data_IF_469033477970
#
_entry.id   IF_469033477970
#
_cell.length_a   1.000
_cell.length_b   1.000
_cell.length_c   1.000
_cell.angle_alpha   90.00
_cell.angle_beta   90.00
_cell.angle_gamma   90.00
#
_symmetry.space_group_name_H-M   'P 1'
#
loop_
_entity.id
_entity.type
_entity.pdbx_description
1 polymer ?
#
# COMPACT_ATOMS: atom_id res chain seq x y z
N UNK A 1 -13.90 35.46 -50.58
CA UNK A 1 -13.14 36.20 -48.93
C UNK A 1 -13.76 34.90 -48.09
N UNK A 2 -12.59 33.97 -47.93
CA UNK A 2 -12.79 32.91 -47.31
C UNK A 2 -12.08 33.37 -46.05
N UNK A 3 -12.81 33.41 -45.10
CA UNK A 3 -11.67 33.87 -43.19
C UNK A 3 -11.62 31.96 -42.91
N UNK A 4 -10.95 31.76 -42.86
CA UNK A 4 -10.38 30.53 -41.88
C UNK A 4 -10.50 30.97 -40.80
N UNK A 5 -10.80 30.08 -39.80
CA UNK A 5 -10.82 30.14 -38.31
C UNK A 5 -9.49 28.98 -38.07
N UNK A 6 -8.70 29.38 -37.36
CA UNK A 6 -7.54 28.38 -36.54
C UNK A 6 -8.18 27.84 -35.44
N UNK A 7 -8.41 26.82 -35.87
CA UNK A 7 -8.64 25.65 -34.61
C UNK A 7 -7.66 25.55 -33.75
N UNK A 8 -7.16 26.26 -32.65
CA UNK A 8 -5.94 26.09 -31.50
C UNK A 8 -6.11 25.07 -30.73
N UNK A 9 -5.58 23.89 -31.27
CA UNK A 9 -5.30 23.15 -30.87
C UNK A 9 -4.52 23.12 -29.49
N UNK A 10 -4.99 23.50 -28.67
CA UNK A 10 -4.18 23.06 -26.80
C UNK A 10 -3.98 21.90 -26.67
N UNK A 11 -2.83 21.52 -27.16
CA UNK A 11 -1.61 20.39 -26.90
C UNK A 11 -1.40 20.91 -24.98
N UNK A 12 -2.37 20.29 -23.98
CA UNK A 12 -2.49 20.51 -22.53
C UNK A 12 -0.63 19.77 -22.50
N UNK A 13 0.28 20.31 -22.26
CA UNK A 13 1.68 19.60 -22.10
C UNK A 13 1.44 18.92 -20.88
N UNK A 14 0.85 16.84 -20.90
CA UNK A 14 0.88 16.53 -20.21
C UNK A 14 2.14 16.20 -19.15
N UNK A 15 1.81 17.00 -17.87
CA UNK A 15 2.82 17.17 -16.86
C UNK A 15 3.56 15.85 -16.87
N UNK A 16 4.83 15.83 -16.45
CA UNK A 16 5.53 14.70 -16.46
C UNK A 16 4.88 13.91 -14.65
N UNK A 17 4.83 12.54 -14.92
CA UNK A 17 5.08 12.27 -13.73
C UNK A 17 5.70 12.30 -12.88
N UNK A 18 5.18 12.33 -11.24
CA UNK A 18 5.84 12.58 -10.56
C UNK A 18 7.05 11.46 -9.90
N UNK A 19 7.39 11.55 -8.98
CA UNK A 19 8.93 11.05 -8.80
C UNK A 19 7.80 9.88 -7.48
N UNK A 20 7.16 10.22 -6.45
CA UNK A 20 6.36 9.70 -5.42
C UNK A 20 4.80 9.94 -5.75
N UNK A 21 4.19 8.87 -5.68
CA UNK A 21 2.17 9.20 -5.18
C UNK A 21 2.40 8.37 -4.09
N UNK A 22 1.72 9.36 -3.30
CA UNK A 22 1.07 8.88 -1.99
C UNK A 22 -0.48 8.36 -2.23
N UNK A 23 -1.27 7.14 -2.07
CA UNK A 23 -2.45 6.83 -2.04
C UNK A 23 -2.87 6.64 -1.20
N UNK A 24 -3.89 7.43 0.11
CA UNK A 24 -4.64 7.38 1.20
C UNK A 24 -6.19 7.40 0.51
N UNK A 25 -6.71 5.86 0.35
CA UNK A 25 -7.67 5.68 1.14
C UNK A 25 -8.49 5.88 2.24
N UNK A 26 -9.74 6.83 2.66
CA UNK A 26 -10.38 6.81 3.64
C UNK A 26 -11.61 6.71 4.14
N UNK A 27 -12.07 6.17 5.44
CA UNK A 27 -13.37 6.32 5.32
C UNK A 27 -13.41 6.42 6.58
N UNK A 28 -14.58 7.12 7.31
CA UNK A 28 -14.60 7.76 8.51
C UNK A 28 -13.69 7.76 9.48
N UNK A 29 -12.62 9.00 8.87
CA UNK A 29 -11.21 8.58 9.46
C UNK A 29 -10.81 10.21 10.24
N UNK A 30 -12.24 10.83 10.84
CA UNK A 30 -11.55 12.68 11.44
C UNK A 30 -10.96 12.61 12.61
N UNK A 31 -10.49 11.30 13.35
CA UNK A 31 -9.98 11.08 14.27
C UNK A 31 -8.40 11.22 14.27
N UNK A 32 -7.72 10.16 13.34
CA UNK A 32 -6.96 10.53 12.91
C UNK A 32 -6.29 11.16 11.58
N UNK A 33 -7.08 11.32 10.82
CA UNK A 33 -6.39 12.26 9.64
C UNK A 33 -5.87 12.93 9.24
N UNK A 34 -6.04 13.98 10.26
CA UNK A 34 -5.50 15.40 10.55
C UNK A 34 -3.93 15.37 10.70
N UNK A 35 -3.32 14.49 11.62
CA UNK A 35 -2.05 13.76 11.86
C UNK A 35 -0.96 12.91 10.90
N UNK A 36 -1.94 11.81 10.01
CA UNK A 36 -1.36 11.42 9.09
C UNK A 36 -1.11 12.53 7.97
N UNK A 37 -2.59 13.22 7.26
CA UNK A 37 -1.77 13.89 6.19
C UNK A 37 -0.45 15.01 6.65
N UNK A 38 -1.31 15.66 7.66
CA UNK A 38 0.29 16.50 8.27
C UNK A 38 1.51 16.15 8.08
N UNK A 39 2.00 14.80 8.25
CA UNK A 39 2.91 14.03 7.95
C UNK A 39 3.19 13.76 6.72
N UNK A 40 2.21 13.64 5.75
CA UNK A 40 2.40 13.39 4.47
C UNK A 40 2.78 14.55 3.69
N UNK A 41 2.00 15.41 3.48
CA UNK A 41 2.54 17.39 3.55
C UNK A 41 3.85 17.40 3.98
N UNK A 42 4.32 17.35 4.79
CA UNK A 42 5.71 17.11 5.88
C UNK A 42 7.03 16.94 4.81
N UNK A 43 6.97 15.53 3.72
CA UNK A 43 7.29 14.67 3.38
C UNK A 43 8.30 15.75 2.30
N UNK A 44 10.01 15.58 2.56
CA UNK A 44 11.17 16.50 2.15
C UNK A 44 11.41 16.28 0.42
N UNK A 45 10.58 15.24 -0.14
CA UNK A 45 10.79 14.83 -0.98
C UNK A 45 9.58 15.64 -2.15
N UNK A 46 10.39 16.66 -3.47
CA UNK A 46 9.67 17.70 -3.74
C UNK A 46 8.86 17.00 -4.83
N UNK A 47 9.14 15.84 -5.84
CA UNK A 47 8.61 15.84 -6.60
C UNK A 47 7.74 15.00 -5.92
N UNK A 48 6.62 15.28 -5.50
CA UNK A 48 5.12 14.60 -4.97
C UNK A 48 4.00 14.51 -5.52
N UNK A 49 3.11 13.82 -5.69
CA UNK A 49 1.59 13.85 -5.67
C UNK A 49 0.97 12.98 -4.49
N UNK A 50 -0.15 13.29 -3.93
CA UNK A 50 -0.97 13.07 -2.70
C UNK A 50 -2.52 12.78 -3.34
N UNK A 51 -2.59 11.57 -3.60
CA UNK A 51 -4.24 11.34 -4.12
C UNK A 51 -4.77 10.72 -2.39
N UNK A 52 -5.80 11.43 -2.06
CA UNK A 52 -6.61 11.12 -1.43
C UNK A 52 -8.19 10.48 -1.91
N UNK A 53 -8.14 9.58 -1.28
CA UNK A 53 -9.87 8.52 -1.83
C UNK A 53 -10.85 8.60 -0.87
N UNK A 54 -12.20 9.29 -0.58
CA UNK A 54 -12.76 9.64 0.94
C UNK A 54 -13.77 8.69 0.20
N UNK A 55 -14.00 7.18 0.94
CA UNK A 55 -15.00 6.63 0.31
C UNK A 55 -16.39 6.65 0.92
N UNK A 56 -17.24 7.53 0.64
CA UNK A 56 -18.09 8.34 1.01
C UNK A 56 -18.61 8.62 2.17
N UNK A 57 -17.49 8.99 3.10
CA UNK A 57 -17.21 9.22 4.53
C UNK A 57 -18.99 9.92 5.06
N UNK A 58 -19.08 9.71 6.19
CA UNK A 58 -20.35 10.52 6.81
C UNK A 58 -19.68 11.53 8.29
N UNK A 59 -18.49 11.24 8.11
CA UNK A 59 -17.89 12.38 9.63
C UNK A 59 -17.59 13.64 8.93
N UNK A 60 -16.38 13.94 9.61
CA UNK A 60 -15.50 15.39 9.51
C UNK A 60 -14.56 15.20 8.63
N UNK A 61 -14.11 13.91 7.89
CA UNK A 61 -13.02 13.31 7.10
C UNK A 61 -13.30 14.57 5.68
N UNK A 62 -14.46 14.08 5.13
CA UNK A 62 -14.41 15.84 3.95
C UNK A 62 -13.86 16.77 4.31
N UNK A 63 -14.58 17.37 5.25
CA UNK A 63 -13.86 18.52 5.61
C UNK A 63 -12.42 18.89 5.84
N UNK A 64 -11.46 17.99 6.58
CA UNK A 64 -10.32 17.74 6.93
C UNK A 64 -9.65 17.62 5.45
N UNK A 65 -10.20 16.72 4.24
CA UNK A 65 -9.60 16.34 2.74
C UNK A 65 -9.43 17.64 2.06
N UNK A 66 -10.73 18.48 1.79
CA UNK A 66 -10.90 19.48 1.48
C UNK A 66 -9.77 20.61 2.31
N UNK A 67 -9.82 21.09 3.19
CA UNK A 67 -8.46 21.94 3.91
C UNK A 67 -7.35 21.62 3.31
N UNK A 68 -7.07 20.29 3.57
CA UNK A 68 -5.82 19.89 2.98
C UNK A 68 -5.31 20.21 1.65
N UNK A 69 -6.54 19.59 0.76
CA UNK A 69 -6.15 20.20 -0.78
C UNK A 69 -6.66 21.49 -1.30
N UNK A 70 -6.88 22.57 0.00
CA UNK A 70 -6.79 23.69 -0.39
C UNK A 70 -5.80 24.84 -0.40
N UNK A 71 -4.70 23.99 0.82
CA UNK A 71 -3.25 24.42 1.21
C UNK A 71 -1.99 23.52 0.69
N UNK A 72 -2.19 22.52 -0.22
CA UNK A 72 -0.82 21.80 -0.78
C UNK A 72 -1.60 21.86 -2.24
N UNK A 73 -0.95 22.37 -3.00
CA UNK A 73 -1.31 21.72 -4.70
C UNK A 73 -0.69 20.07 -4.78
N UNK A 74 -0.05 19.82 -4.33
CA UNK A 74 0.42 18.54 -4.31
C UNK A 74 -0.53 17.64 -4.08
N UNK A 75 -1.64 17.78 -2.92
CA UNK A 75 -2.69 17.19 -2.61
C UNK A 75 -4.30 17.19 -3.67
N UNK A 76 -4.88 16.03 -4.22
CA UNK A 76 -5.72 16.14 -4.60
C UNK A 76 -6.70 15.29 -4.23
N UNK A 77 -8.16 15.53 -3.64
CA UNK A 77 -9.11 14.92 -3.27
C UNK A 77 -9.77 14.58 -3.91
N UNK A 78 -10.18 13.42 -3.86
CA UNK A 78 -11.39 12.03 -4.54
C UNK A 78 -12.63 11.97 -3.86
N UNK A 79 -13.54 12.36 -3.90
CA UNK A 79 -15.12 11.98 -3.03
C UNK A 79 -15.34 10.35 -4.04
N UNK A 80 -15.59 9.42 -3.31
CA UNK A 80 -16.56 8.41 -3.97
C UNK A 80 -17.96 8.70 -3.87
N UNK A 81 -18.81 8.21 -4.67
CA UNK A 81 -20.05 8.10 -4.91
C UNK A 81 -20.86 7.60 -3.63
N UNK A 82 -19.89 6.24 -3.13
CA UNK A 82 -20.81 5.45 -2.42
C UNK A 82 -19.53 4.70 -1.93
N UNK A 83 -19.96 3.59 -0.35
CA UNK A 83 -18.66 3.20 -0.09
C UNK A 83 -18.57 1.74 -1.26
N UNK A 84 -17.50 1.79 -1.13
CA UNK A 84 -16.71 0.55 -2.44
C UNK A 84 -16.31 -0.51 -1.24
N UNK A 85 -15.95 -0.19 -0.42
CA UNK A 85 -15.17 -0.88 0.08
C UNK A 85 -13.65 -0.62 0.31
N UNK A 86 -13.15 -1.36 1.66
CA UNK A 86 -11.63 -1.00 1.80
C UNK A 86 -10.82 -1.26 0.80
N UNK A 87 -10.68 -2.47 0.19
CA UNK A 87 -9.64 -3.24 -0.56
C UNK A 87 -9.98 -2.05 -2.20
N UNK A 88 -11.38 -2.24 -2.74
CA UNK A 88 -11.68 -1.49 -3.74
C UNK A 88 -10.92 -0.13 -3.62
N UNK A 89 -10.91 0.48 -2.52
CA UNK A 89 -10.71 2.34 -2.30
C UNK A 89 -8.93 2.02 -2.37
N UNK A 90 -8.69 1.22 -1.67
CA UNK A 90 -6.94 0.91 -1.71
C UNK A 90 -6.53 0.77 -3.52
N UNK A 91 -7.08 0.10 -3.95
CA UNK A 91 -6.79 0.27 -5.51
C UNK A 91 -7.10 1.03 -6.37
N UNK A 92 -8.33 1.95 -6.03
CA UNK A 92 -8.69 3.08 -6.38
C UNK A 92 -7.18 4.37 -6.57
N UNK A 93 -7.18 4.43 -5.53
CA UNK A 93 -5.94 5.50 -5.04
C UNK A 93 -4.41 5.27 -5.76
N UNK A 94 -4.61 3.63 -6.09
CA UNK A 94 -3.09 3.25 -7.10
C UNK A 94 -2.99 3.61 -8.69
N UNK A 95 -4.76 3.21 -9.50
CA UNK A 95 -5.07 3.86 -10.35
C UNK A 95 -5.07 5.33 -11.04
N UNK A 96 -5.66 6.27 -9.59
CA UNK A 96 -5.74 7.25 -9.92
C UNK A 96 -4.46 8.11 -10.07
N UNK A 97 -3.51 7.60 -9.22
CA UNK A 97 -2.23 8.12 -9.05
C UNK A 97 -1.23 7.77 -10.25
N UNK A 98 -0.03 8.83 -10.75
CA UNK A 98 0.98 8.29 -11.72
C UNK A 98 2.43 8.23 -11.35
N UNK A 99 2.90 8.16 -10.60
CA UNK A 99 4.48 8.31 -9.86
C UNK A 99 4.85 7.20 -10.38
N UNK A 100 6.14 7.09 -10.35
CA UNK A 100 7.59 6.44 -10.52
C UNK A 100 7.22 5.17 -9.55
N UNK A 101 7.20 5.84 -8.39
CA UNK A 101 7.18 5.00 -7.12
C UNK A 101 5.65 5.13 -6.39
N UNK A 102 5.21 4.22 -6.19
CA UNK A 102 3.67 3.98 -5.54
C UNK A 102 3.69 3.68 -3.41
N UNK A 103 3.28 4.60 -2.43
CA UNK A 103 3.26 4.27 -1.70
C UNK A 103 1.50 4.37 -1.32
N UNK A 104 1.13 3.29 -0.38
CA UNK A 104 -0.19 3.31 0.16
C UNK A 104 -0.03 4.44 1.47
N UNK A 105 -0.93 4.89 1.55
CA UNK A 105 -1.47 5.47 3.26
C UNK A 105 -2.61 5.29 3.67
N UNK A 106 -2.58 4.66 5.15
CA UNK A 106 -3.42 4.83 6.33
C UNK A 106 -3.79 5.88 6.36
N UNK A 107 -4.90 5.75 7.17
CA UNK A 107 -5.59 7.42 7.22
C UNK A 107 -5.08 7.55 8.75
N UNK A 108 -4.22 6.70 9.79
CA UNK A 108 -4.37 6.64 11.25
C UNK A 108 -2.81 6.70 11.30
N UNK A 109 -1.83 6.28 10.68
CA UNK A 109 -0.22 6.32 10.35
C UNK A 109 0.19 7.31 10.30
N UNK A 110 1.39 7.76 10.60
CA UNK A 110 2.32 8.57 10.02
C UNK A 110 3.66 8.25 9.72
N UNK A 111 4.42 9.39 9.27
CA UNK A 111 6.25 9.04 9.04
C UNK A 111 7.12 10.02 9.24
N UNK A 112 8.53 9.83 9.33
CA UNK A 112 9.19 11.11 9.56
C UNK A 112 8.99 12.13 8.47
N UNK A 113 9.66 12.88 8.03
CA UNK A 113 9.47 13.75 6.93
C UNK A 113 10.54 13.59 5.81
N UNK A 114 11.65 12.67 6.39
CA UNK A 114 12.11 12.26 5.13
C UNK A 114 12.49 10.87 4.48
N UNK A 115 10.98 10.25 5.07
CA UNK A 115 10.86 8.67 5.11
C UNK A 115 10.56 8.43 3.74
N UNK A 116 10.18 9.12 2.84
CA UNK A 116 10.00 8.53 0.95
C UNK A 116 11.43 9.05 0.88
N UNK A 117 11.70 10.33 1.08
CA UNK A 117 13.32 10.70 0.40
C UNK A 117 14.58 9.64 0.46
N UNK A 118 14.54 9.08 1.81
CA UNK A 118 15.40 8.54 1.98
C UNK A 118 15.18 6.94 1.60
N UNK A 119 13.71 6.99 1.20
CA UNK A 119 13.29 5.01 0.26
C UNK A 119 13.47 5.34 -0.91
N UNK A 120 12.97 6.31 -1.61
CA UNK A 120 13.52 6.92 -2.75
C UNK A 120 14.62 6.36 -3.50
N UNK A 121 15.65 7.29 -2.40
CA UNK A 121 17.27 6.97 -2.99
C UNK A 121 17.65 5.65 -2.69
N UNK A 122 17.64 4.92 -1.45
CA UNK A 122 17.64 3.44 -1.49
C UNK A 122 17.06 2.43 -2.67
N UNK A 123 16.12 3.28 -3.53
CA UNK A 123 15.14 2.14 -4.67
C UNK A 123 16.04 2.57 -5.92
N UNK A 124 16.87 4.00 -5.98
CA UNK A 124 17.01 4.37 -7.05
C UNK A 124 18.93 3.37 -7.10
N UNK A 125 19.28 3.37 -6.01
CA UNK A 125 20.59 2.99 -5.65
C UNK A 125 20.86 1.77 -6.16
N UNK A 126 19.45 0.54 -6.09
CA UNK A 126 19.48 -0.99 -6.32
C UNK A 126 18.31 -0.76 -7.08
N UNK A 127 18.43 -1.35 -8.18
CA UNK A 127 17.68 -1.93 -8.97
C UNK A 127 16.81 -2.99 -9.09
N UNK A 128 17.32 -4.06 -8.08
CA UNK A 128 16.35 -5.34 -7.91
C UNK A 128 15.64 -5.09 -6.77
N UNK A 129 15.75 -3.64 -6.18
CA UNK A 129 15.29 -3.71 -5.24
C UNK A 129 13.52 -3.25 -5.61
N UNK A 130 12.28 -3.97 -5.42
CA UNK A 130 11.08 -3.35 -5.39
C UNK A 130 10.15 -2.78 -4.99
N UNK A 131 10.52 -2.92 -3.44
CA UNK A 131 10.01 -2.00 -2.40
C UNK A 131 10.72 -1.77 -1.06
N UNK A 132 10.32 -0.46 -0.69
CA UNK A 132 11.50 -0.19 0.55
C UNK A 132 10.57 0.75 1.71
N UNK A 133 11.44 0.52 2.82
CA UNK A 133 10.18 0.81 3.65
C UNK A 133 10.76 1.61 5.07
N UNK A 134 10.69 2.38 5.29
CA UNK A 134 11.15 2.88 7.00
C UNK A 134 11.64 1.90 8.08
N UNK A 135 12.25 2.04 8.74
CA UNK A 135 12.13 1.64 10.18
C UNK A 135 10.96 1.44 10.90
N UNK A 136 9.75 0.16 11.18
CA UNK A 136 8.73 0.33 11.36
C UNK A 136 8.38 0.63 12.97
N UNK A 137 7.62 0.95 13.24
CA UNK A 137 7.56 1.34 15.01
C UNK A 137 5.92 1.19 14.99
N UNK A 138 5.57 0.52 16.02
CA UNK A 138 3.88 0.30 16.72
C UNK A 138 3.89 0.98 17.95
N UNK A 139 2.87 2.79 17.53
CA UNK A 139 2.51 3.30 18.65
C UNK A 139 1.02 3.75 19.24
N UNK A 140 1.56 3.61 20.51
CA UNK A 140 -0.13 3.82 21.07
C UNK A 140 -0.78 5.62 20.88
N UNK A 141 -2.04 5.68 20.78
CA UNK A 141 -3.10 6.39 20.65
C UNK A 141 -1.91 8.12 21.19
N UNK A 142 -1.43 7.87 22.21
CA UNK A 142 -0.46 8.97 22.41
C UNK A 142 1.42 9.17 21.66
N UNK A 143 1.55 8.52 21.03
CA UNK A 143 2.49 7.75 20.64
C UNK A 143 3.50 7.69 21.07
N UNK A 144 3.30 6.86 22.25
CA UNK A 144 4.49 6.12 22.85
C UNK A 144 4.56 4.73 22.32
N UNK A 145 5.94 4.52 22.18
CA UNK A 145 6.31 3.49 20.87
C UNK A 145 6.07 2.11 22.18
N UNK A 146 5.40 1.13 21.26
CA UNK A 146 4.97 -0.24 21.62
C UNK A 146 6.04 -1.33 21.50
N UNK A 147 6.46 -1.25 19.91
CA UNK A 147 7.52 -2.43 19.20
C UNK A 147 7.77 -1.65 18.33
N UNK A 148 9.10 -1.89 18.09
CA UNK A 148 10.18 -2.13 16.70
C UNK A 148 10.54 -2.92 15.72
N UNK A 149 10.12 -3.03 14.25
CA UNK A 149 10.70 -4.09 13.91
C UNK A 149 11.58 -3.81 12.91
N UNK A 150 12.98 -4.15 13.51
CA UNK A 150 13.87 -3.83 12.39
C UNK A 150 13.83 -5.07 12.11
N UNK A 151 13.60 -5.17 10.22
CA UNK A 151 14.03 -6.28 8.72
C UNK A 151 15.35 -6.43 8.74
N UNK A 152 16.30 -5.38 9.06
CA UNK A 152 17.54 -5.40 8.68
C UNK A 152 17.54 -6.00 7.52
N UNK A 153 18.58 -7.24 7.17
CA UNK A 153 18.91 -7.57 5.65
C UNK A 153 17.90 -8.64 5.08
N UNK A 154 16.53 -9.15 5.62
CA UNK A 154 16.22 -10.43 6.24
C UNK A 154 15.83 -10.44 4.18
N UNK A 155 15.06 -8.69 3.71
CA UNK A 155 14.42 -8.89 2.77
C UNK A 155 15.11 -8.70 1.00
N UNK A 156 16.75 -8.82 1.40
CA UNK A 156 17.89 -8.50 0.23
C UNK A 156 18.51 -10.40 -0.32
N UNK A 157 17.77 -11.69 0.77
CA UNK A 157 18.17 -12.56 0.42
C UNK A 157 17.81 -12.84 -1.14
N UNK A 158 17.89 -14.49 -1.45
CA UNK A 158 17.18 -15.14 -2.81
C UNK A 158 15.45 -14.90 -2.73
N UNK A 159 14.98 -14.98 -3.38
CA UNK A 159 13.58 -15.28 -3.94
C UNK A 159 13.03 -16.08 -2.86
N UNK A 160 13.18 -17.46 -2.59
CA UNK A 160 12.51 -18.36 -1.33
C UNK A 160 12.87 -17.67 -0.09
N UNK A 161 13.76 -16.78 0.40
CA UNK A 161 14.07 -16.68 1.42
C UNK A 161 13.14 -15.19 1.94
N UNK A 162 13.05 -14.21 1.07
CA UNK A 162 12.26 -13.41 0.96
C UNK A 162 10.74 -13.94 0.88
N UNK A 163 10.44 -14.23 0.04
CA UNK A 163 8.93 -14.98 -0.20
C UNK A 163 8.78 -15.61 1.12
N UNK A 164 9.34 -16.12 1.64
CA UNK A 164 8.75 -17.52 2.96
C UNK A 164 8.51 -16.58 3.97
N UNK A 165 9.35 -15.51 4.08
CA UNK A 165 9.39 -13.97 5.75
C UNK A 165 7.86 -13.97 5.64
N UNK A 166 7.76 -13.21 4.11
CA UNK A 166 6.39 -12.31 4.13
C UNK A 166 5.49 -13.35 4.10
N UNK A 167 5.68 -14.42 3.71
CA UNK A 167 4.14 -15.20 3.62
C UNK A 167 3.48 -15.90 5.25
N UNK A 168 4.79 -16.18 6.22
CA UNK A 168 4.68 -16.41 7.32
C UNK A 168 3.30 -15.78 8.33
N UNK A 169 2.57 -16.90 9.24
CA UNK A 169 1.94 -16.41 10.10
C UNK A 169 2.76 -15.92 10.45
N UNK A 170 1.87 -14.44 11.83
CA UNK A 170 2.64 -13.40 12.45
C UNK A 170 3.34 -12.62 12.31
N UNK A 171 3.79 -12.57 10.73
CA UNK A 171 4.35 -11.71 10.10
C UNK A 171 3.15 -10.42 9.92
N UNK A 172 3.47 -9.01 10.34
CA UNK A 172 2.62 -7.96 10.63
C UNK A 172 2.19 -7.17 9.20
N UNK A 173 3.26 -7.35 7.79
CA UNK A 173 2.77 -7.02 6.70
C UNK A 173 2.64 -5.32 6.67
N UNK A 174 3.78 -4.67 7.06
CA UNK A 174 3.62 -3.39 7.72
C UNK A 174 4.15 -2.83 6.08
N UNK A 175 5.34 -3.33 6.00
CA UNK A 175 5.74 -3.54 4.71
C UNK A 175 5.20 -2.55 3.24
N UNK A 176 3.77 -3.12 3.24
CA UNK A 176 2.70 -2.80 2.41
C UNK A 176 2.64 -1.44 2.44
N UNK A 177 2.98 -0.66 3.62
CA UNK A 177 2.98 1.04 3.37
C UNK A 177 3.88 1.04 3.09
N UNK A 178 5.57 0.68 2.80
CA UNK A 178 6.44 1.45 2.22
C UNK A 178 6.45 1.45 0.81
N UNK A 179 7.51 2.00 0.24
CA UNK A 179 7.50 2.81 -1.29
C UNK A 179 8.05 1.59 -2.19
N UNK A 180 6.91 1.65 -3.18
CA UNK A 180 6.89 0.48 -3.95
C UNK A 180 7.18 0.84 -5.85
N UNK A 181 7.97 0.16 -5.94
CA UNK A 181 8.24 0.44 -8.26
C UNK A 181 7.03 0.31 -8.45
N UNK A 182 6.12 1.33 -8.79
CA UNK A 182 5.09 0.91 -9.78
C UNK A 182 5.35 0.03 -10.61
N UNK A 183 6.12 -0.02 -11.37
CA UNK A 183 6.15 -1.32 -12.64
C UNK A 183 6.54 -2.55 -11.73
N UNK A 184 6.56 -2.99 -11.27
CA UNK A 184 6.56 -4.18 -9.97
C UNK A 184 4.78 -4.00 -9.51
N UNK A 185 4.08 -3.13 -8.60
CA UNK A 185 3.18 -3.11 -8.42
C UNK A 185 2.02 -3.39 -9.49
N UNK A 186 2.00 -3.11 -10.79
CA UNK A 186 1.39 -3.47 -12.26
C UNK A 186 1.46 -5.08 -12.76
N UNK A 187 2.25 -5.51 -12.33
CA UNK A 187 2.84 -7.00 -12.25
C UNK A 187 2.11 -8.16 -11.15
N UNK A 188 1.54 -7.00 -10.51
CA UNK A 188 0.78 -8.03 -9.12
C UNK A 188 -1.01 -8.20 -9.75
N UNK A 189 -1.88 -8.65 -8.32
CA UNK A 189 -2.67 -8.61 -8.25
C UNK A 189 -3.38 -7.75 -7.56
N UNK A 190 -2.50 -6.35 -6.69
CA UNK A 190 -2.81 -5.10 -6.08
C UNK A 190 -3.57 -6.05 -4.45
N UNK A 191 -4.36 -5.40 -4.22
CA UNK A 191 -4.93 -5.66 -2.93
C UNK A 191 -6.24 -6.23 -3.41
N UNK A 192 -6.65 -7.20 -3.19
CA UNK A 192 -7.26 -8.71 -3.82
C UNK A 192 -8.81 -8.43 -2.87
N UNK A 193 -9.99 -9.01 -3.69
CA UNK A 193 -10.95 -9.17 -2.75
C UNK A 193 -11.57 -10.08 -1.43
N UNK A 194 -10.31 -9.73 -1.11
CA UNK A 194 -10.58 -11.02 0.45
C UNK A 194 -9.31 -10.69 1.30
N UNK A 195 -9.97 -9.85 2.72
CA UNK A 195 -9.08 -9.94 4.01
C UNK A 195 -7.28 -10.63 4.17
N UNK A 196 -6.52 -9.75 4.43
CA UNK A 196 -5.01 -10.48 4.77
C UNK A 196 -4.33 -10.35 3.00
N UNK A 197 -4.92 -9.85 2.05
CA UNK A 197 -4.57 -10.05 0.62
C UNK A 197 -3.12 -8.92 0.54
N UNK A 198 -2.56 -8.31 1.68
CA UNK A 198 -1.40 -7.17 1.76
C UNK A 198 -0.54 -8.26 1.68
N UNK A 199 -0.66 -9.63 2.65
CA UNK A 199 0.66 -10.77 2.51
C UNK A 199 0.57 -11.86 1.25
N UNK A 200 -0.87 -11.55 0.56
CA UNK A 200 -0.37 -11.97 -0.98
C UNK A 200 0.75 -11.12 -2.04
N UNK A 201 0.02 -9.75 -1.62
CA UNK A 201 1.06 -8.84 -2.06
C UNK A 201 2.43 -8.57 -1.81
N UNK A 202 2.60 -8.86 -1.07
CA UNK A 202 4.39 -9.02 -0.30
C UNK A 202 4.95 -9.90 -0.72
N UNK A 203 4.07 -11.28 -0.84
CA UNK A 203 4.60 -12.53 -1.66
C UNK A 203 5.09 -12.22 -3.29
N UNK A 204 3.99 -11.68 -3.70
CA UNK A 204 4.22 -11.65 -5.22
C UNK A 204 5.23 -10.32 -5.63
N UNK A 205 5.33 -9.45 -4.29
CA UNK A 205 6.32 -8.21 -4.67
C UNK A 205 8.03 -9.34 -4.46
N UNK A 206 7.70 -10.13 -3.23
CA UNK A 206 8.99 -10.54 -2.82
C UNK A 206 9.62 -11.87 -3.93
N UNK A 207 8.89 -12.06 -4.90
CA UNK A 207 9.07 -13.23 -6.23
C UNK A 207 9.76 -12.38 -6.91
N UNK A 208 9.14 -10.61 -6.84
CA UNK A 208 9.74 -10.20 -8.36
C UNK A 208 11.31 -9.26 -8.07
N UNK A 209 11.41 -9.16 -6.54
CA UNK A 209 12.49 -8.54 -5.91
C UNK A 209 12.92 -8.32 -4.89
N UNK A 210 13.75 -7.29 -4.14
CA UNK A 210 14.35 -7.15 -2.82
C UNK A 210 13.40 -6.59 -2.22
N UNK A 211 13.01 -6.61 -1.08
CA UNK A 211 12.68 -5.46 0.24
C UNK A 211 13.22 -5.55 1.22
N UNK A 212 13.32 -3.68 0.73
CA UNK A 212 15.06 -2.87 1.52
C UNK A 212 14.10 -2.28 2.91
N UNK A 213 14.93 -2.34 3.82
CA UNK A 213 14.51 -1.39 5.05
C UNK A 213 15.67 -0.34 4.70
N UNK A 214 15.09 0.97 4.40
CA UNK A 214 15.87 2.05 5.08
C UNK A 214 16.48 2.71 5.84
N UNK A 215 17.73 3.28 6.45
CA UNK A 215 18.31 3.73 7.41
C UNK A 215 17.58 4.81 7.66
N UNK A 216 17.47 5.57 9.09
CA UNK A 216 17.59 6.86 9.35
C UNK A 216 16.30 7.76 8.74
N UNK A 217 14.88 6.99 8.91
CA UNK A 217 13.91 7.17 8.94
C UNK A 217 12.79 6.41 9.63
N UNK A 218 11.31 6.71 10.22
CA UNK A 218 10.40 5.92 10.84
C UNK A 218 9.14 5.65 10.03
N UNK A 219 8.36 4.84 10.17
CA UNK A 219 7.10 4.72 9.59
C UNK A 219 6.29 4.58 11.56
N UNK A 220 5.60 5.20 11.13
CA UNK A 220 4.71 5.08 12.81
C UNK A 220 3.43 4.52 12.42
N UNK A 221 3.21 3.26 12.79
CA UNK A 221 1.91 2.67 13.14
C UNK A 221 1.16 2.86 14.14
N UNK A 222 -0.04 3.46 14.12
CA UNK A 222 -0.81 3.98 15.20
C UNK A 222 -1.77 2.33 15.94
N UNK A 223 -1.69 1.89 17.36
CA UNK A 223 -2.21 0.74 17.41
C UNK A 223 -3.26 1.42 18.19
N UNK A 224 -4.80 1.30 17.97
CA UNK A 224 -5.97 1.39 18.85
C UNK A 224 -6.89 1.11 18.46
N UNK A 225 -8.60 1.11 19.70
CA UNK A 225 -9.45 0.24 19.61
C UNK A 225 -10.19 0.07 18.32
N UNK A 226 -10.01 0.86 17.52
CA UNK A 226 -11.02 0.95 16.08
C UNK A 226 -10.13 0.29 14.96
N UNK A 227 -9.28 -0.10 15.00
CA UNK A 227 -8.64 -1.02 13.85
C UNK A 227 -9.66 -2.21 13.33
N UNK A 228 -9.33 -2.20 12.35
CA UNK A 228 -10.35 -2.96 11.78
C UNK A 228 -10.55 -4.92 12.22
N UNK A 229 -9.44 -5.04 12.51
CA UNK A 229 -9.09 -6.09 13.50
C UNK A 229 -9.90 -6.63 14.50
N UNK A 230 -10.15 -5.51 15.58
CA UNK A 230 -10.92 -5.38 16.70
C UNK A 230 -12.44 -4.80 16.62
N UNK A 231 -13.27 -4.32 15.49
CA UNK A 231 -14.01 -4.02 15.82
C UNK A 231 -15.13 -4.79 14.75
N UNK A 232 -14.57 -5.96 14.13
CA UNK A 232 -15.14 -6.94 13.08
C UNK A 232 -15.50 -7.61 14.60
N UNK A 233 -16.77 -8.29 14.90
CA UNK A 233 -16.72 -9.57 15.80
C UNK A 233 -16.88 -11.21 15.06
N UNK A 234 -16.76 -10.66 13.67
CA UNK A 234 -16.84 -12.18 13.03
C UNK A 234 -15.46 -11.54 11.11
N UNK A 235 -15.83 -13.01 10.85
CA UNK A 235 -14.77 -12.79 9.81
C UNK A 235 -15.79 -12.44 8.45
N UNK A 236 -17.19 -12.82 8.31
CA UNK A 236 -17.90 -12.44 7.68
C UNK A 236 -18.50 -10.76 7.35
N UNK A 237 -18.50 -10.43 8.67
CA UNK A 237 -18.62 -8.66 9.00
C UNK A 237 -16.92 -7.87 8.32
N UNK A 238 -16.20 -8.59 8.44
CA UNK A 238 -14.27 -7.70 8.05
C UNK A 238 -14.72 -8.38 6.80
N UNK A 239 -14.81 -9.39 6.28
CA UNK A 239 -14.93 -9.76 4.40
C UNK A 239 -15.92 -8.91 3.53
N UNK A 240 -17.04 -8.34 4.19
CA UNK A 240 -17.81 -7.61 3.81
C UNK A 240 -17.60 -5.88 3.38
N UNK A 241 -17.05 -6.00 5.03
CA UNK A 241 -16.11 -4.12 5.22
C UNK A 241 -15.10 -4.13 3.85
N UNK A 242 -14.01 -4.85 3.80
CA UNK A 242 -13.06 -5.22 2.74
C UNK A 242 -14.03 -5.14 1.54
N UNK A 243 -14.96 -5.71 1.53
CA UNK A 243 -15.55 -5.77 -0.19
C UNK A 243 -17.10 -5.99 0.13
N UNK A 244 -17.78 -4.99 -0.06
CA UNK A 244 -19.14 -5.27 -0.05
C UNK A 244 -19.63 -6.16 -0.80
N UNK A 245 -19.23 -6.69 -1.99
CA UNK A 245 -19.55 -7.72 -3.01
C UNK A 245 -19.59 -9.19 -2.34
N UNK A 246 -18.48 -9.25 -1.02
CA UNK A 246 -18.97 -10.51 -0.19
C UNK A 246 -19.73 -10.20 0.82
N UNK A 247 -20.66 -9.36 0.87
CA UNK A 247 -21.78 -9.49 1.66
C UNK A 247 -22.69 -10.97 1.42
N UNK A 248 -22.59 -11.89 2.51
CA UNK A 248 -23.37 -13.18 2.26
C UNK A 248 -23.00 -13.93 1.41
N UNK A 249 -21.43 -14.08 1.27
CA UNK A 249 -20.72 -14.86 0.27
C UNK A 249 -19.85 -15.87 1.45
N UNK A 250 -19.32 -16.56 1.49
CA UNK A 250 -18.44 -17.71 1.90
C UNK A 250 -16.82 -17.42 1.33
N UNK A 251 -16.55 -16.22 1.99
CA UNK A 251 -14.92 -16.04 1.46
C UNK A 251 -14.22 -16.85 2.07
N UNK A 252 -13.12 -17.51 1.09
CA UNK A 252 -12.23 -18.38 1.98
C UNK A 252 -10.97 -18.11 1.39
N UNK A 253 -10.29 -17.07 2.45
CA UNK A 253 -9.26 -15.94 2.51
C UNK A 253 -7.78 -16.46 2.26
N UNK A 254 -7.65 -17.69 3.18
CA UNK A 254 -6.88 -18.70 2.87
C UNK A 254 -6.47 -19.48 1.58
N UNK A 255 -7.71 -20.16 0.94
CA UNK A 255 -7.57 -20.49 0.06
C UNK A 255 -7.45 -19.96 -1.93
N UNK A 256 -8.13 -18.42 -1.14
CA UNK A 256 -7.69 -17.18 -2.38
C UNK A 256 -6.31 -17.03 -2.22
N UNK A 257 -6.09 -16.81 -1.17
CA UNK A 257 -4.23 -16.40 -1.15
C UNK A 257 -3.42 -17.53 -1.35
N UNK A 258 -3.60 -19.08 -1.14
CA UNK A 258 -2.83 -20.04 -1.52
C UNK A 258 -2.68 -19.86 -3.28
N UNK A 259 -4.00 -19.61 -4.21
CA UNK A 259 -4.34 -20.19 -5.51
C UNK A 259 -3.65 -18.29 -6.06
N UNK A 260 -3.71 -17.01 -5.46
CA UNK A 260 -3.38 -16.07 -6.04
C UNK A 260 -1.45 -16.40 -5.69
N UNK A 261 -1.20 -17.02 -4.54
CA UNK A 261 0.26 -17.29 -4.56
C UNK A 261 1.31 -18.38 -5.45
N UNK A 262 0.44 -19.24 -5.33
CA UNK A 262 0.54 -20.60 -6.95
C UNK A 262 0.48 -19.82 -8.29
N UNK A 263 -0.06 -19.05 -8.62
CA UNK A 263 -0.47 -18.23 -9.72
C UNK A 263 1.01 -17.07 -9.86
N UNK A 264 1.16 -16.34 -8.88
CA UNK A 264 2.02 -15.62 -9.34
C UNK A 264 3.27 -16.18 -9.30
N UNK A 265 3.58 -17.47 -8.35
CA UNK A 265 4.91 -18.36 -8.55
C UNK A 265 5.09 -18.77 -10.10
N UNK A 266 4.02 -19.02 -10.43
CA UNK A 266 4.15 -19.63 -12.03
C UNK A 266 4.34 -18.32 -12.87
N UNK A 267 3.83 -17.42 -12.35
CA UNK A 267 4.35 -16.44 -13.79
C UNK A 267 5.80 -15.65 -13.47
N UNK A 268 5.95 -15.76 -12.12
CA UNK A 268 7.63 -15.32 -11.78
C UNK A 268 8.34 -15.77 -12.56
N UNK A 269 9.39 -14.89 -13.43
CA UNK A 269 10.43 -15.16 -14.19
C UNK A 269 11.83 -15.44 -13.16
N UNK A 270 11.66 -16.64 -12.43
CA UNK A 270 12.50 -17.45 -11.29
C UNK A 270 13.60 -18.70 -12.05
N UNK A 271 14.47 -18.63 -11.69
CA UNK A 271 15.41 -20.29 -12.20
C UNK A 271 14.85 -21.21 -11.60
N UNK A 272 14.65 -22.43 -12.00
CA UNK A 272 13.71 -23.73 -11.74
C UNK A 272 13.83 -24.19 -10.38
N UNK A 273 14.88 -24.18 -9.95
CA UNK A 273 15.80 -24.20 -8.29
C UNK A 273 15.10 -23.47 -7.39
N UNK A 274 14.97 -22.29 -8.01
CA UNK A 274 14.59 -21.15 -7.00
C UNK A 274 12.43 -21.39 -6.61
N UNK A 275 12.21 -21.63 -7.90
CA UNK A 275 10.96 -21.85 -8.17
C UNK A 275 10.56 -23.34 -7.25
N UNK A 276 11.16 -24.20 -7.31
CA UNK A 276 11.26 -25.24 -6.38
C UNK A 276 11.40 -25.31 -4.61
N UNK A 277 11.69 -24.22 -4.70
CA UNK A 277 12.58 -23.40 -3.28
C UNK A 277 11.51 -23.23 -2.87
N UNK A 278 10.68 -22.23 -3.78
CA UNK A 278 9.55 -21.20 -3.25
C UNK A 278 8.05 -22.75 -3.09
N UNK A 279 7.88 -23.06 -3.89
CA UNK A 279 6.65 -24.40 -3.82
C UNK A 279 6.72 -25.17 -2.31
N UNK A 280 8.15 -24.79 -2.32
CA UNK A 280 8.47 -26.59 -1.49
C UNK A 280 8.02 -25.47 0.10
N UNK A 281 8.23 -24.10 0.33
CA UNK A 281 8.36 -23.36 1.68
C UNK A 281 6.88 -23.03 1.56
N UNK A 282 5.95 -22.92 0.57
CA UNK A 282 4.44 -22.68 0.88
C UNK A 282 3.58 -23.64 1.13
N UNK A 283 4.28 -24.60 0.98
CA UNK A 283 3.74 -26.35 1.02
C UNK A 283 3.98 -26.48 2.82
N UNK A 284 4.99 -26.23 3.33
CA UNK A 284 5.47 -26.32 4.62
C UNK A 284 4.30 -25.36 5.53
N UNK A 285 4.46 -23.61 5.18
CA UNK A 285 3.24 -22.92 5.66
C UNK A 285 2.02 -23.13 5.65
N UNK A 286 1.05 -24.15 4.95
CA UNK A 286 0.14 -24.68 4.82
C UNK A 286 -0.40 -25.80 5.26
N UNK A 287 0.82 -26.55 5.73
CA UNK A 287 0.75 -27.02 6.72
C UNK A 287 0.74 -27.49 7.78
N UNK A 288 0.92 -26.10 8.02
CA UNK A 288 1.40 -25.73 9.97
C UNK A 288 -0.40 -25.07 10.13
N UNK A 289 -0.87 -24.81 9.05
CA UNK A 289 -2.52 -24.21 9.38
C UNK A 289 -3.39 -25.21 8.76
N UNK A 290 -3.42 -26.39 8.91
CA UNK A 290 -4.36 -27.25 8.76
C UNK A 290 -4.64 -28.13 10.18
#
# INVERSE_FOLDING_TARGET
>A
MTGGDPLATGTEAQAAAPLVSIGLPVYNGENFLRQALESLCAQTVADLEIVISDNASTDGTEAICREFAARDRRVRYIRQERNLGAGPNYNFVFHASRGRYFKWAAHDDYMDPEAMAVCAAALEADPQSVLCHPLLVDVDEQGHVIAEFDRGTAGLGPARDRFFQVIQIGHNCAEVFGLTRRSALLQTGLIRDYTDSDRTLLGELALRGRLRQAAGARFYRCIHGRKSDKVFASYHERAAWFNPANQGRLVLSAWNQLKDLLGSWWRCDLPAGEKLACLWRLAKVTKWNA
#
